data_IF_951767651927
#
_entry.id   IF_951767651927
#
_cell.length_a   1.000
_cell.length_b   1.000
_cell.length_c   1.000
_cell.angle_alpha   90.00
_cell.angle_beta   90.00
_cell.angle_gamma   90.00
#
_symmetry.space_group_name_H-M   'P 1'
#
loop_
_entity.id
_entity.type
_entity.pdbx_description
1 polymer ?
#
# COMPACT_ATOMS: atom_id res chain seq x y z
N UNK A 1 -14.63 18.08 -19.14
CA UNK A 1 -13.71 17.55 -18.60
C UNK A 1 -14.44 16.74 -17.49
N UNK A 2 -13.78 15.98 -18.04
CA UNK A 2 -14.18 14.21 -16.80
C UNK A 2 -13.85 14.60 -15.52
N UNK A 3 -14.99 14.57 -14.67
CA UNK A 3 -14.38 14.79 -13.21
C UNK A 3 -13.39 14.10 -12.43
N UNK A 4 -12.22 13.97 -12.40
CA UNK A 4 -11.18 12.86 -11.45
C UNK A 4 -12.02 12.15 -10.33
N UNK A 5 -11.96 10.72 -10.71
CA UNK A 5 -12.69 10.13 -9.76
C UNK A 5 -11.97 9.30 -9.05
N UNK A 6 -11.25 9.66 -7.51
CA UNK A 6 -10.29 8.84 -6.57
C UNK A 6 -10.02 7.50 -7.18
N UNK A 7 -9.06 7.19 -6.94
CA UNK A 7 -8.78 5.04 -7.52
C UNK A 7 -8.65 4.77 -6.17
N UNK A 8 -9.05 5.11 -4.72
CA UNK A 8 -8.98 5.08 -3.36
C UNK A 8 -9.82 3.42 -3.38
N UNK A 9 -11.32 3.31 -3.93
CA UNK A 9 -11.69 2.01 -3.73
C UNK A 9 -11.04 0.70 -4.51
N UNK A 10 -10.71 1.11 -5.74
CA UNK A 10 -10.28 0.22 -6.71
C UNK A 10 -8.59 -0.74 -6.15
N UNK A 11 -8.03 0.43 -5.17
CA UNK A 11 -6.71 -0.08 -5.00
C UNK A 11 -7.06 -0.99 -3.58
N UNK A 12 -7.81 -0.21 -2.70
CA UNK A 12 -8.78 -1.06 -1.59
C UNK A 12 -8.78 -2.72 -1.92
N UNK A 13 -9.89 -3.03 -3.26
CA UNK A 13 -9.98 -4.20 -3.35
C UNK A 13 -8.57 -4.73 -4.21
N UNK A 14 -7.56 -4.32 -5.23
CA UNK A 14 -6.84 -4.90 -5.49
C UNK A 14 -5.81 -5.35 -4.55
N UNK A 15 -5.97 -4.82 -3.47
CA UNK A 15 -4.84 -5.17 -2.49
C UNK A 15 -5.49 -6.44 -1.57
N UNK A 16 -6.74 -5.97 -1.68
CA UNK A 16 -7.71 -7.38 -0.62
C UNK A 16 -7.34 -8.53 -1.15
N UNK A 17 -7.70 -8.47 -2.77
CA UNK A 17 -7.73 -9.70 -3.28
C UNK A 17 -6.06 -10.18 -3.47
N UNK A 18 -5.08 -9.52 -3.29
CA UNK A 18 -3.70 -9.93 -3.27
C UNK A 18 -3.19 -10.35 -2.19
N UNK A 19 -3.96 -9.91 -0.66
CA UNK A 19 -3.24 -10.04 0.49
C UNK A 19 -2.44 -11.43 0.96
N UNK A 20 -3.65 -12.91 0.21
CA UNK A 20 -2.71 -13.95 0.37
C UNK A 20 -1.58 -13.95 -0.33
N UNK A 21 -1.26 -13.75 -1.61
CA UNK A 21 -0.32 -13.34 -2.69
C UNK A 21 1.10 -12.61 -1.52
N UNK A 22 0.52 -11.78 -1.06
CA UNK A 22 1.77 -10.87 -0.38
C UNK A 22 1.95 -11.30 0.81
N UNK A 23 1.35 -11.83 1.65
CA UNK A 23 1.47 -12.61 3.12
C UNK A 23 2.41 -14.14 2.58
N UNK A 24 2.57 -14.78 1.61
CA UNK A 24 2.98 -15.94 1.68
C UNK A 24 4.19 -16.15 0.13
N UNK A 25 3.78 -15.00 -0.81
CA UNK A 25 5.48 -14.60 -1.13
C UNK A 25 6.36 -13.54 -1.06
N UNK A 26 5.71 -12.44 -0.40
CA UNK A 26 6.46 -11.08 0.22
C UNK A 26 6.93 -11.39 1.55
N UNK A 27 5.94 -12.11 2.16
CA UNK A 27 6.14 -12.37 3.44
C UNK A 27 5.71 -11.19 4.67
N UNK A 28 4.88 -10.11 3.79
CA UNK A 28 3.83 -9.34 4.38
C UNK A 28 3.31 -9.66 5.33
N UNK A 29 3.69 -9.03 6.66
CA UNK A 29 2.66 -9.32 8.19
C UNK A 29 1.80 -7.83 8.40
N UNK A 30 2.13 -6.43 7.81
CA UNK A 30 1.22 -5.62 7.11
C UNK A 30 1.48 -5.22 6.27
N UNK A 31 0.18 -4.43 5.69
CA UNK A 31 0.10 -3.09 4.61
C UNK A 31 -0.91 -2.46 5.02
N UNK A 32 -0.65 -1.75 4.71
CA UNK A 32 -1.76 -0.39 4.66
C UNK A 32 -1.57 0.67 3.17
N UNK A 33 -2.42 1.59 2.87
CA UNK A 33 -2.56 3.22 2.21
C UNK A 33 -2.78 3.68 2.76
N UNK A 34 -1.63 5.22 2.41
CA UNK A 34 -1.95 6.25 3.34
C UNK A 34 -1.70 7.09 2.14
N UNK A 35 -1.49 8.74 2.63
CA UNK A 35 -0.95 9.84 1.83
C UNK A 35 -2.43 9.58 1.00
N UNK A 36 -2.26 10.79 -0.50
CA UNK A 36 -3.27 11.70 -0.49
C UNK A 36 -4.58 10.39 -1.40
N UNK A 37 -3.91 9.18 -1.80
CA UNK A 37 -5.13 7.70 -1.78
C UNK A 37 -6.15 7.60 -0.69
N UNK A 38 -5.63 7.68 0.06
CA UNK A 38 -6.48 7.22 1.36
C UNK A 38 -6.97 8.17 1.55
N UNK A 39 -7.02 9.49 1.35
CA UNK A 39 -7.66 10.26 1.88
C UNK A 39 -8.82 10.92 0.86
N UNK A 40 -8.77 10.41 -0.66
CA UNK A 40 -9.52 10.36 -1.50
C UNK A 40 -8.99 12.01 -2.13
N UNK A 41 -8.00 12.24 -2.47
CA UNK A 41 -7.74 13.85 -2.52
C UNK A 41 -6.56 13.50 -3.42
N UNK A 42 -6.46 12.11 -4.43
CA UNK A 42 -5.66 12.03 -5.29
C UNK A 42 -5.83 12.47 -6.92
N UNK A 43 -5.29 12.91 -7.43
CA UNK A 43 -5.01 13.37 -8.84
C UNK A 43 -4.43 12.52 -9.82
N UNK A 44 -4.87 12.47 -11.12
CA UNK A 44 -4.30 11.27 -12.11
C UNK A 44 -3.02 11.43 -12.31
N UNK A 45 -2.08 12.22 -11.40
CA UNK A 45 -0.48 11.89 -11.21
C UNK A 45 -0.05 11.82 -9.87
N UNK A 46 -1.31 11.17 -9.34
CA UNK A 46 -0.52 10.80 -7.85
C UNK A 46 -0.15 9.56 -8.02
N UNK A 47 0.80 9.26 -6.96
CA UNK A 47 1.38 7.79 -6.53
C UNK A 47 0.67 7.37 -5.31
N UNK A 48 0.86 5.88 -5.37
CA UNK A 48 0.23 5.29 -4.31
C UNK A 48 1.43 4.90 -3.29
N UNK A 49 1.12 5.58 -2.28
CA UNK A 49 2.07 5.49 -0.84
C UNK A 49 1.24 4.41 -0.26
N UNK A 50 2.22 3.10 0.02
CA UNK A 50 1.49 1.89 0.72
C UNK A 50 2.57 1.49 1.70
N UNK A 51 2.77 1.60 2.92
CA UNK A 51 3.15 1.29 4.31
C UNK A 51 3.27 -0.21 4.44
N UNK A 52 4.47 -0.81 4.43
CA UNK A 52 3.98 -2.44 5.05
C UNK A 52 4.91 -2.82 5.95
N UNK A 53 5.02 -4.20 6.58
CA UNK A 53 6.39 -5.18 7.37
C UNK A 53 6.37 -5.75 6.81
N UNK A 54 7.07 -6.55 6.76
CA UNK A 54 7.27 -8.29 6.06
C UNK A 54 8.35 -8.96 7.69
N UNK A 55 8.15 -10.11 7.34
CA UNK A 55 9.04 -11.05 7.88
C UNK A 55 10.63 -10.41 8.36
N UNK A 56 11.62 -10.64 9.10
CA UNK A 56 12.87 -10.27 8.83
C UNK A 56 13.44 -10.79 7.96
N UNK A 57 13.28 -12.47 7.43
CA UNK A 57 14.13 -13.20 6.69
C UNK A 57 13.42 -12.96 5.07
N UNK A 58 12.47 -12.18 4.91
CA UNK A 58 11.88 -11.30 3.75
C UNK A 58 12.12 -10.11 3.51
N UNK A 59 12.97 -9.55 4.39
CA UNK A 59 13.35 -7.56 4.86
C UNK A 59 14.47 -8.49 3.89
N UNK A 60 14.54 -8.16 2.74
CA UNK A 60 15.93 -8.12 1.66
C UNK A 60 15.82 -7.40 0.40
N UNK A 61 16.73 -6.21 -0.42
CA UNK A 61 16.64 -5.79 -1.29
C UNK A 61 15.98 -6.57 -2.32
N UNK A 62 15.68 -7.44 -2.84
CA UNK A 62 15.79 -8.40 -4.21
C UNK A 62 14.07 -8.95 -3.95
N UNK A 63 13.91 -8.84 -2.47
CA UNK A 63 12.17 -9.12 -2.22
C UNK A 63 11.49 -7.43 -2.31
N UNK A 64 12.64 -6.43 -1.95
CA UNK A 64 11.63 -5.03 -1.97
C UNK A 64 11.22 -4.90 -3.27
N UNK A 65 12.66 -4.78 -4.14
CA UNK A 65 12.27 -4.83 -5.60
C UNK A 65 11.23 -5.81 -6.31
N UNK A 66 11.10 -7.19 -5.74
CA UNK A 66 10.26 -7.77 -6.85
C UNK A 66 8.55 -7.43 -5.82
N UNK A 67 8.19 -6.91 -4.23
CA UNK A 67 7.12 -6.44 -4.24
C UNK A 67 6.52 -5.30 -4.84
N UNK A 68 7.52 -3.95 -5.15
CA UNK A 68 7.41 -3.10 -6.07
C UNK A 68 6.85 -2.74 -7.10
N UNK A 69 7.64 -3.99 -7.67
CA UNK A 69 7.17 -4.13 -9.30
C UNK A 69 5.63 -5.08 -9.73
N UNK A 70 5.54 -6.10 -7.96
CA UNK A 70 4.20 -6.60 -8.59
C UNK A 70 3.92 -5.76 -7.49
N UNK A 71 3.40 -5.02 -7.00
CA UNK A 71 1.99 -3.78 -6.68
C UNK A 71 1.99 -2.92 -7.69
N UNK A 72 2.95 -1.98 -8.52
CA UNK A 72 3.07 -1.49 -9.55
C UNK A 72 2.09 -2.80 -10.86
N UNK A 73 2.68 -3.54 -10.47
CA UNK A 73 1.58 -4.23 -11.96
C UNK A 73 0.51 -4.37 -11.57
N UNK A 74 -0.07 -4.30 -10.13
CA UNK A 74 -1.40 -5.08 -10.15
C UNK A 74 -2.13 -3.66 -9.71
N UNK A 75 -1.89 -2.85 -9.43
CA UNK A 75 -2.62 -1.58 -9.03
C UNK A 75 -2.49 -0.63 -10.43
N UNK A 76 -1.16 -0.84 -11.31
CA UNK A 76 -1.17 -0.15 -12.54
C UNK A 76 -1.02 1.42 -12.45
N UNK A 77 0.24 1.53 -11.16
CA UNK A 77 0.33 3.35 -10.75
C UNK A 77 1.68 2.63 -10.22
N UNK A 78 2.31 3.83 -10.50
CA UNK A 78 3.81 3.48 -9.76
C UNK A 78 3.37 3.78 -8.21
N UNK A 79 4.45 3.00 -7.40
CA UNK A 79 3.82 2.66 -5.90
C UNK A 79 5.15 3.32 -5.15
N UNK A 80 5.23 4.20 -3.83
CA UNK A 80 5.81 4.48 -2.83
C UNK A 80 5.95 3.35 -2.09
N UNK A 81 6.94 2.46 -2.13
CA UNK A 81 7.08 1.24 -0.98
C UNK A 81 7.51 1.78 0.51
N UNK A 82 7.29 2.42 1.36
CA UNK A 82 7.16 2.58 2.72
C UNK A 82 7.50 2.01 3.57
N UNK A 83 8.41 1.03 4.36
CA UNK A 83 8.99 0.11 5.35
C UNK A 83 8.61 0.74 6.99
N UNK A 84 7.69 0.42 7.30
CA UNK A 84 6.83 0.75 8.74
C UNK A 84 8.16 1.25 9.86
N UNK A 85 9.19 -0.03 9.99
CA UNK A 85 10.28 0.14 10.25
C UNK A 85 11.22 0.93 10.20
N UNK A 86 11.57 1.32 9.33
CA UNK A 86 12.20 2.14 9.11
C UNK A 86 12.28 3.84 9.31
N UNK A 87 10.69 3.94 9.03
CA UNK A 87 10.13 5.34 9.94
C UNK A 87 10.21 5.77 10.98
N UNK A 88 11.13 7.38 10.99
CA UNK A 88 11.24 7.79 12.64
C UNK A 88 9.88 8.18 13.18
N UNK A 89 10.15 7.98 14.88
CA UNK A 89 8.69 7.86 15.62
C UNK A 89 7.87 9.19 15.34
N UNK A 90 8.57 10.14 15.20
CA UNK A 90 7.94 11.49 15.04
C UNK A 90 6.61 11.16 13.33
N UNK A 91 7.24 10.66 12.63
CA UNK A 91 6.64 10.30 11.20
C UNK A 91 5.06 8.71 11.37
N UNK A 92 5.63 8.59 12.25
CA UNK A 92 5.04 7.02 12.58
C UNK A 92 3.49 8.19 13.61
N UNK A 93 3.79 8.79 14.09
CA UNK A 93 2.79 9.39 14.74
C UNK A 93 1.64 10.49 13.72
N UNK A 94 2.39 10.76 12.98
CA UNK A 94 1.70 11.43 11.67
C UNK A 94 0.86 10.80 11.00
N UNK A 95 1.43 9.97 10.19
CA UNK A 95 1.07 8.76 9.27
C UNK A 95 -0.28 8.63 9.54
N UNK A 96 -0.33 7.81 11.30
CA UNK A 96 -1.33 7.02 11.87
C UNK A 96 -2.94 8.08 11.72
N UNK A 97 -3.26 9.00 11.34
CA UNK A 97 -4.36 9.57 11.18
C UNK A 97 -5.39 9.35 9.83
N UNK A 98 -4.30 8.96 8.96
CA UNK A 98 -4.68 9.01 7.50
C UNK A 98 -4.28 7.27 6.80
N UNK A 99 -4.35 6.45 7.65
CA UNK A 99 -3.75 5.01 7.29
C UNK A 99 -5.41 4.15 7.20
N UNK A 100 -5.00 3.67 6.44
CA UNK A 100 -6.32 2.35 5.93
C UNK A 100 -5.24 1.07 5.74
N UNK A 101 -5.63 0.21 6.98
CA UNK A 101 -5.63 -0.70 6.94
C UNK A 101 -5.83 -2.02 5.94
N UNK A 102 -5.35 -2.39 5.30
CA UNK A 102 -5.23 -3.57 4.30
C UNK A 102 -5.63 -4.87 5.27
N UNK A 103 -6.85 -5.48 4.89
CA UNK A 103 -7.50 -6.24 6.10
C UNK A 103 -8.10 -7.50 5.15
N UNK A 104 -8.03 -8.37 5.80
CA UNK A 104 -9.10 -9.49 4.40
C UNK A 104 -10.34 -9.72 4.49
N UNK A 105 -11.44 -8.41 5.02
CA UNK A 105 -12.89 -8.46 4.84
C UNK A 105 -12.69 -6.58 4.75
N UNK A 106 -12.34 -5.78 3.67
CA UNK A 106 -12.30 -4.65 3.21
C UNK A 106 -12.97 -4.92 1.92
N UNK A 107 -13.04 -5.88 0.99
CA UNK A 107 -13.63 -5.81 -0.32
C UNK A 107 -15.21 -5.88 -0.62
N UNK A 108 -16.01 -5.47 0.63
CA UNK A 108 -17.28 -5.27 0.46
C UNK A 108 -17.72 -4.42 1.76
N UNK A 109 -17.91 -2.89 1.07
CA UNK A 109 -18.89 -1.89 1.31
C UNK A 109 -19.15 -1.22 0.01
#
# INVERSE_FOLDING_TARGET
MSEYVSIKNRVLTQLASSLSTLQTVYGIEFLALFGSVARGEDTPYSDIDLLYTCKPEFDTFDNYLALAEYLESILERKVDLVSFEYLKPRIRSSIQKDVIFCSPGQAAV
#
